data_IF_588906572476
#
_entry.id   IF_588906572476
#
_cell.length_a   1.000
_cell.length_b   1.000
_cell.length_c   1.000
_cell.angle_alpha   90.00
_cell.angle_beta   90.00
_cell.angle_gamma   90.00
#
_symmetry.space_group_name_H-M   'P 1'
#
loop_
_entity.id
_entity.type
_entity.pdbx_description
1 polymer ?
#
# COMPACT_ATOMS: atom_id res chain seq x y z
N UNK A 1 36.11 10.97 -3.63
CA UNK A 1 35.21 10.47 -3.30
C UNK A 1 34.99 9.84 -1.67
N UNK A 2 33.54 10.42 -1.62
CA UNK A 2 33.30 10.46 -0.24
C UNK A 2 32.46 8.54 0.38
N UNK A 3 33.00 8.13 1.00
CA UNK A 3 32.54 6.99 1.87
C UNK A 3 30.93 6.81 1.51
N UNK A 4 30.19 7.94 1.40
CA UNK A 4 28.70 7.25 1.50
C UNK A 4 27.82 7.66 0.16
N UNK A 5 28.68 7.58 -1.24
CA UNK A 5 28.33 7.28 -2.32
C UNK A 5 27.61 5.99 -2.45
N UNK A 6 27.66 5.36 -2.29
CA UNK A 6 26.77 3.91 -2.07
C UNK A 6 25.83 3.91 -1.17
N UNK A 7 25.38 5.23 -0.23
CA UNK A 7 24.04 4.82 0.53
C UNK A 7 23.27 5.78 -0.01
N UNK A 8 23.41 6.18 -0.88
CA UNK A 8 22.36 6.91 -1.66
C UNK A 8 21.79 5.88 -2.59
N UNK A 9 22.42 5.10 -3.31
CA UNK A 9 21.81 3.97 -4.03
C UNK A 9 21.21 3.20 -3.32
N UNK A 10 21.78 2.79 -1.76
CA UNK A 10 21.01 2.01 -1.17
C UNK A 10 19.53 2.77 -0.93
N UNK A 11 18.96 3.95 -0.52
CA UNK A 11 18.06 4.28 -0.42
C UNK A 11 17.07 4.85 -1.52
N UNK A 12 17.84 5.05 -2.80
CA UNK A 12 16.88 4.84 -3.85
C UNK A 12 16.56 3.24 -4.11
N UNK A 13 17.05 2.11 -4.20
CA UNK A 13 16.65 1.05 -4.30
C UNK A 13 15.41 1.17 -3.36
N UNK A 14 15.71 1.10 -2.15
CA UNK A 14 14.55 0.80 -1.14
C UNK A 14 13.81 1.32 -1.06
N UNK A 15 13.64 2.79 -1.21
CA UNK A 15 12.15 3.77 -1.61
C UNK A 15 11.54 3.24 -2.99
N UNK A 16 12.50 2.71 -3.44
CA UNK A 16 12.18 2.16 -5.30
C UNK A 16 11.24 1.10 -5.06
N UNK A 17 11.85 0.34 -4.31
CA UNK A 17 11.13 -1.00 -3.47
C UNK A 17 9.66 -0.74 -3.01
N UNK A 18 9.37 -0.03 -1.84
CA UNK A 18 8.58 0.98 -0.88
C UNK A 18 7.31 0.93 -2.29
N UNK A 19 7.44 2.30 -3.39
CA UNK A 19 6.92 2.72 -4.46
C UNK A 19 6.42 1.49 -4.67
N UNK A 20 6.98 0.52 -5.05
CA UNK A 20 6.79 -0.94 -6.06
C UNK A 20 5.31 -1.69 -5.36
N UNK A 21 5.95 -1.77 -3.40
CA UNK A 21 4.74 -2.57 -3.08
C UNK A 21 3.71 -1.83 -2.68
N UNK A 22 4.05 -0.57 -2.26
CA UNK A 22 2.55 0.89 -1.96
C UNK A 22 1.57 0.54 -3.66
N UNK A 23 2.18 -0.05 -5.03
CA UNK A 23 1.21 0.48 -6.19
C UNK A 23 0.43 -1.40 -6.17
N UNK A 24 1.29 -2.52 -5.61
CA UNK A 24 0.66 -3.85 -5.45
C UNK A 24 -0.77 -3.91 -4.49
N UNK A 25 -0.12 -3.23 -3.07
CA UNK A 25 -1.23 -3.34 -2.45
C UNK A 25 -2.70 -2.48 -2.79
N UNK A 26 -2.07 -1.28 -3.56
CA UNK A 26 -3.14 -0.01 -3.84
C UNK A 26 -4.04 -0.85 -4.95
N UNK A 27 -3.36 -1.62 -5.72
CA UNK A 27 -3.75 -2.47 -6.76
C UNK A 27 -5.01 -3.44 -5.43
N UNK A 28 -4.44 -4.01 -5.42
CA UNK A 28 -4.93 -5.26 -4.31
C UNK A 28 -6.46 -4.57 -3.21
N UNK A 29 -6.23 -3.29 -2.59
CA UNK A 29 -7.42 -2.72 -1.68
C UNK A 29 -8.68 -2.11 -3.23
N UNK A 30 -8.17 -1.57 -4.12
CA UNK A 30 -9.01 -1.22 -4.79
C UNK A 30 -9.96 -2.28 -5.91
N UNK A 31 -9.51 -3.50 -5.71
CA UNK A 31 -10.39 -4.39 -5.96
C UNK A 31 -11.61 -4.59 -4.98
N UNK A 32 -11.40 -4.39 -3.67
CA UNK A 32 -12.32 -4.72 -2.51
C UNK A 32 -13.05 -3.57 -2.97
N UNK A 33 -13.29 -2.35 -3.54
CA UNK A 33 -13.95 -1.04 -3.50
C UNK A 33 -14.37 -0.13 -2.77
N UNK A 34 -13.27 0.09 -1.92
CA UNK A 34 -13.53 0.90 -0.82
C UNK A 34 -12.97 2.09 -0.87
N UNK A 35 -14.14 3.23 -1.32
CA UNK A 35 -13.74 4.71 -1.77
C UNK A 35 -13.27 5.53 -1.07
N UNK A 36 -12.87 4.59 0.46
CA UNK A 36 -12.24 5.78 1.38
C UNK A 36 -11.29 5.31 1.50
N UNK A 37 -10.31 4.39 0.73
CA UNK A 37 -9.14 4.01 0.79
C UNK A 37 -8.43 4.78 0.24
N UNK A 38 -8.71 5.38 -0.91
CA UNK A 38 -8.00 5.94 -2.05
C UNK A 38 -7.27 6.88 -1.80
N UNK A 39 -7.96 7.94 -0.61
CA UNK A 39 -7.23 9.04 0.07
C UNK A 39 -5.77 8.66 0.80
N UNK A 40 -5.73 7.65 2.12
CA UNK A 40 -4.65 7.61 2.56
C UNK A 40 -3.49 6.96 1.65
N UNK A 41 -4.14 6.58 0.36
CA UNK A 41 -2.89 5.28 -0.06
C UNK A 41 -2.59 6.32 -1.29
N UNK A 42 -2.73 7.60 -1.74
CA UNK A 42 -2.41 8.45 -2.81
C UNK A 42 -1.64 8.99 -1.68
N UNK A 43 -1.80 9.63 -0.43
CA UNK A 43 -1.27 10.22 0.66
C UNK A 43 0.58 9.52 0.63
N UNK A 44 0.19 8.54 0.50
CA UNK A 44 1.51 7.71 1.42
C UNK A 44 2.09 7.33 -0.26
N UNK A 45 1.59 6.88 -1.25
CA UNK A 45 2.12 7.12 -2.25
C UNK A 45 2.82 8.29 -2.94
N UNK A 46 2.00 9.16 -2.99
CA UNK A 46 2.73 10.53 -3.44
C UNK A 46 3.98 11.39 -2.68
N UNK A 47 3.77 11.14 -1.01
CA UNK A 47 5.07 11.52 -0.29
C UNK A 47 6.32 10.13 -1.10
N UNK A 48 6.03 8.99 -1.11
CA UNK A 48 7.13 8.21 -1.62
C UNK A 48 7.53 8.50 -2.85
N UNK A 49 7.15 8.58 -3.54
CA UNK A 49 7.51 9.26 -4.82
C UNK A 49 8.11 10.20 -4.88
N UNK A 50 7.65 11.41 -4.03
CA UNK A 50 8.11 13.06 -3.80
C UNK A 50 9.79 12.73 -3.42
N UNK A 51 9.91 12.02 -2.32
CA UNK A 51 10.72 11.20 -1.85
C UNK A 51 11.87 10.41 -2.34
N UNK A 52 11.56 9.67 -3.45
CA UNK A 52 12.11 9.20 -4.52
C UNK A 52 12.51 9.70 -5.57
N UNK A 53 11.95 11.01 -6.07
CA UNK A 53 11.94 11.99 -7.00
C UNK A 53 13.01 13.19 -6.77
N UNK A 54 13.20 13.25 -5.45
CA UNK A 54 14.58 14.16 -4.76
C UNK A 54 15.64 13.29 -5.05
N UNK A 55 15.65 12.14 -4.28
CA UNK A 55 16.94 11.51 -4.57
C UNK A 55 17.78 10.90 -5.55
N UNK A 56 16.94 11.05 -6.88
CA UNK A 56 17.06 10.61 -8.05
C UNK A 56 17.59 12.22 -8.52
N UNK A 57 16.88 13.19 -8.64
CA UNK A 57 17.31 14.39 -8.95
C UNK A 57 19.20 14.78 -8.67
N UNK A 58 18.82 14.69 -7.65
CA UNK A 58 19.65 15.96 -6.93
C UNK A 58 20.35 14.96 -5.37
N UNK A 59 20.27 13.57 -4.92
CA UNK A 59 21.23 12.42 -4.53
C UNK A 59 20.90 12.82 -2.98
N UNK A 60 19.69 13.64 -2.61
CA UNK A 60 19.40 13.56 -1.41
C UNK A 60 18.01 14.39 -0.98
N UNK A 61 17.33 14.04 -0.11
CA UNK A 61 15.94 14.56 0.59
C UNK A 61 16.51 16.04 0.89
N UNK A 62 15.46 17.17 0.55
CA UNK A 62 15.49 18.57 1.16
C UNK A 62 14.65 18.41 2.25
N UNK A 63 15.05 18.45 3.33
CA UNK A 63 14.28 18.93 4.73
C UNK A 63 14.56 20.08 4.73
N UNK A 64 13.48 20.79 5.28
CA UNK A 64 13.00 22.54 5.39
C UNK A 64 11.92 22.88 6.58
N UNK A 65 11.51 21.73 6.84
CA UNK A 65 10.39 22.07 8.30
C UNK A 65 11.04 22.05 9.60
N UNK A 66 11.39 22.51 10.09
CA UNK A 66 12.43 22.54 11.19
C UNK A 66 11.29 23.32 12.91
N UNK A 67 10.64 22.80 13.38
CA UNK A 67 10.32 22.99 14.89
C UNK A 67 11.27 23.48 16.33
N UNK A 68 12.43 22.59 16.02
CA UNK A 68 13.63 22.97 16.68
C UNK A 68 13.17 22.13 18.01
N UNK A 69 12.24 21.58 18.78
CA UNK A 69 12.18 20.53 19.47
C UNK A 69 11.79 18.75 19.00
N UNK A 70 11.73 19.04 17.23
CA UNK A 70 11.20 18.05 16.71
C UNK A 70 12.26 17.56 15.49
N UNK A 71 12.75 16.52 15.24
CA UNK A 71 13.59 16.22 14.18
C UNK A 71 12.82 17.14 13.01
N UNK A 72 13.61 17.49 11.86
CA UNK A 72 13.52 18.24 10.59
C UNK A 72 13.19 17.14 9.65
N UNK A 73 11.96 17.82 9.18
CA UNK A 73 11.63 17.26 8.15
C UNK A 73 10.85 17.78 7.01
N UNK A 74 10.29 16.99 5.71
CA UNK A 74 9.41 17.71 4.87
C UNK A 74 8.00 17.60 4.01
N UNK A 75 7.36 18.44 3.25
CA UNK A 75 6.16 17.96 2.96
C UNK A 75 6.11 16.43 2.55
N UNK A 76 6.99 15.35 1.92
CA UNK A 76 6.47 13.91 2.05
C UNK A 76 6.25 13.40 3.07
N UNK A 77 7.34 13.14 4.19
CA UNK A 77 7.25 12.69 5.48
C UNK A 77 5.85 12.97 5.81
N UNK A 78 5.50 14.18 5.89
CA UNK A 78 4.08 14.95 6.11
C UNK A 78 2.86 13.82 5.77
N UNK A 79 3.09 13.79 4.57
CA UNK A 79 2.09 13.37 3.68
C UNK A 79 2.19 11.87 3.87
N UNK A 80 3.12 11.54 3.88
CA UNK A 80 3.07 9.48 4.63
C UNK A 80 2.39 9.53 5.70
N UNK A 81 3.48 10.43 7.01
CA UNK A 81 2.50 10.06 8.19
C UNK A 81 1.31 10.43 8.16
N UNK A 82 0.37 11.05 7.48
CA UNK A 82 -1.04 11.92 7.53
C UNK A 82 -1.46 10.43 6.65
N UNK A 83 -1.30 9.81 5.31
CA UNK A 83 -1.50 8.83 4.76
C UNK A 83 -1.81 7.98 6.01
N UNK A 84 -0.71 7.17 6.67
CA UNK A 84 -0.85 6.26 7.51
C UNK A 84 -1.53 6.31 8.62
N UNK A 85 -1.30 7.48 9.32
CA UNK A 85 -2.76 8.00 10.15
C UNK A 85 -4.09 7.57 9.57
N UNK A 86 -4.46 8.09 8.68
CA UNK A 86 -5.61 7.74 8.21
C UNK A 86 -5.89 6.33 7.57
N UNK A 87 -5.20 5.51 7.52
CA UNK A 87 -5.21 4.16 6.93
C UNK A 87 -5.45 3.47 8.14
N UNK A 88 -4.34 3.85 9.39
CA UNK A 88 -4.82 3.25 10.71
C UNK A 88 -6.13 3.29 11.16
N UNK A 89 -6.67 4.57 10.90
CA UNK A 89 -8.06 4.66 11.87
C UNK A 89 -8.92 3.93 11.04
N UNK A 90 -8.66 3.87 10.09
CA UNK A 90 -9.77 3.11 8.77
C UNK A 90 -9.74 1.72 9.42
N UNK A 91 -8.75 1.29 9.49
CA UNK A 91 -8.68 -0.39 10.08
C UNK A 91 -9.02 -0.78 11.02
N UNK A 92 -8.81 0.32 12.01
CA UNK A 92 -9.04 0.08 13.05
C UNK A 92 -10.59 0.46 13.62
N UNK A 93 -11.29 0.92 12.60
CA UNK A 93 -12.75 1.41 12.73
C UNK A 93 -13.74 0.62 11.57
N UNK A 94 -13.11 -0.10 10.62
CA UNK A 94 -13.78 -0.57 9.53
C UNK A 94 -12.82 -2.33 9.62
N UNK A 95 -13.11 -3.12 10.33
CA UNK A 95 -12.61 -4.34 9.84
C UNK A 95 -12.85 -4.94 8.89
N UNK A 96 -12.26 -5.69 7.99
CA UNK A 96 -13.30 -6.33 6.77
C UNK A 96 -14.00 -7.39 6.95
N UNK A 97 -15.78 -7.16 7.10
CA UNK A 97 -15.82 -8.83 7.30
C UNK A 97 -15.55 -9.76 6.08
N UNK A 98 -15.17 -11.06 6.72
CA UNK A 98 -14.48 -11.88 5.91
C UNK A 98 -15.28 -12.13 4.34
N UNK A 99 -14.70 -12.18 2.86
CA UNK A 99 -15.72 -12.67 1.89
C UNK A 99 -14.58 -14.06 2.46
N UNK A 100 -16.24 -14.64 3.11
CA UNK A 100 -16.48 -16.16 2.61
C UNK A 100 -17.24 -16.55 1.74
N UNK A 101 -17.38 -15.66 0.58
CA UNK A 101 -18.44 -15.90 -0.53
C UNK A 101 -18.25 -16.55 -1.91
N UNK A 102 -16.80 -16.35 -1.64
CA UNK A 102 -16.44 -17.28 -3.03
C UNK A 102 -15.64 -18.80 -3.09
N UNK A 103 -16.06 -19.15 -2.06
CA UNK A 103 -16.03 -20.86 -1.24
C UNK A 103 -16.88 -21.48 -1.34
N UNK A 104 -18.48 -20.84 -0.54
CA UNK A 104 -19.71 -21.43 -0.64
C UNK A 104 -20.29 -21.62 -1.75
N UNK A 105 -19.96 -20.59 -2.51
CA UNK A 105 -20.71 -20.86 -4.48
C UNK A 105 -20.00 -22.07 -5.21
N UNK A 106 -18.88 -22.19 -4.92
CA UNK A 106 -18.14 -23.24 -5.21
C UNK A 106 -18.43 -24.63 -4.49
N UNK A 107 -18.68 -24.78 -3.21
CA UNK A 107 -18.75 -26.27 -2.95
C UNK A 107 -20.30 -26.27 -3.68
N UNK A 108 -21.26 -25.35 -3.35
CA UNK A 108 -22.68 -25.63 -3.76
C UNK A 108 -22.48 -26.11 -4.86
N UNK A 109 -22.00 -25.04 -6.02
CA UNK A 109 -22.04 -25.38 -7.35
C UNK A 109 -21.29 -27.45 -7.72
N UNK A 110 -20.29 -27.38 -7.00
CA UNK A 110 -19.53 -28.77 -6.85
C UNK A 110 -20.52 -29.83 -6.57
N UNK A 111 -21.54 -29.73 -5.48
CA UNK A 111 -22.75 -30.81 -4.50
C UNK A 111 -23.44 -31.06 -5.72
N UNK A 112 -24.39 -30.10 -6.61
CA UNK A 112 -25.32 -29.74 -7.44
C UNK A 112 -24.47 -30.67 -8.42
N UNK A 113 -23.23 -30.85 -9.07
CA UNK A 113 -22.39 -31.25 -10.14
C UNK A 113 -22.47 -32.41 -9.78
N UNK A 114 -22.25 -33.05 -8.84
CA UNK A 114 -22.26 -34.79 -8.34
C UNK A 114 -23.10 -35.34 -8.18
N UNK A 115 -24.01 -34.39 -7.87
CA UNK A 115 -25.98 -35.05 -8.19
C UNK A 115 -26.04 -35.39 -8.69
N UNK A 116 -26.29 -34.37 -9.91
CA UNK A 116 -26.41 -34.97 -11.33
C UNK A 116 -26.02 -35.82 -12.34
N UNK A 117 -24.65 -36.03 -12.04
CA UNK A 117 -24.13 -37.15 -12.30
C UNK A 117 -24.38 -38.58 -11.70
N UNK A 118 -24.96 -38.59 -10.33
CA UNK A 118 -25.42 -39.79 -9.48
C UNK A 118 -26.42 -40.42 -10.40
N UNK A 119 -27.57 -38.95 -10.76
CA UNK A 119 -29.29 -39.20 -11.33
C UNK A 119 -28.84 -40.20 -12.19
N UNK A 120 -28.10 -39.06 -13.19
CA UNK A 120 -27.64 -39.65 -14.74
C UNK A 120 -27.08 -41.57 -14.71
N UNK A 121 -26.74 -42.04 -13.62
CA UNK A 121 -26.22 -42.99 -13.31
C UNK A 121 -26.93 -44.34 -13.02
N UNK A 122 -28.18 -43.87 -12.34
CA UNK A 122 -29.61 -45.02 -12.13
C UNK A 122 -29.86 -45.05 -13.47
#
# INVERSE_FOLDING_TARGET
PGLFKYQTIFFVIAASISVILIILIYKKIIFKKDPFMYIPLTLVLGGAVGNLIDRVRIDRVIDFIDFRIWPVFNFADSAIVCGMLVLLIHVLFHAPEKEDEGEGEKWEKWEEEEKYKEEDKE
#
